data_IF_512835853107
#
_entry.id   IF_512835853107
#
_cell.length_a   1.000
_cell.length_b   1.000
_cell.length_c   1.000
_cell.angle_alpha   90.00
_cell.angle_beta   90.00
_cell.angle_gamma   90.00
#
_symmetry.space_group_name_H-M   'P 1'
#
loop_
_entity.id
_entity.type
_entity.pdbx_description
1 polymer ?
#
# COMPACT_ATOMS: atom_id res chain seq x y z
N UNK A 1 -44.14 12.88 -39.01
CA UNK A 1 -42.83 11.87 -38.69
C UNK A 1 -41.71 12.14 -37.23
N UNK A 2 -42.58 11.32 -35.81
CA UNK A 2 -41.70 11.35 -34.92
C UNK A 2 -41.16 9.64 -34.41
N UNK A 3 -40.24 10.29 -34.60
CA UNK A 3 -38.89 9.23 -34.07
C UNK A 3 -38.67 9.17 -32.81
N UNK A 4 -39.22 7.99 -31.95
CA UNK A 4 -39.53 8.01 -30.63
C UNK A 4 -38.13 6.72 -30.58
N UNK A 5 -37.67 7.36 -29.38
CA UNK A 5 -36.09 6.58 -29.25
C UNK A 5 -36.79 5.30 -28.71
N UNK A 6 -35.78 4.23 -28.69
CA UNK A 6 -36.81 2.84 -27.96
C UNK A 6 -35.97 3.19 -26.83
N UNK A 7 -37.08 1.83 -25.94
CA UNK A 7 -37.17 1.96 -24.53
C UNK A 7 -36.26 1.75 -23.51
N UNK A 8 -34.77 0.79 -24.12
CA UNK A 8 -33.73 1.17 -23.64
C UNK A 8 -32.50 2.05 -23.31
N UNK A 9 -32.90 3.24 -23.88
CA UNK A 9 -32.09 3.99 -23.91
C UNK A 9 -31.92 4.95 -22.49
N UNK A 10 -32.60 4.52 -21.85
CA UNK A 10 -33.51 5.17 -20.38
C UNK A 10 -32.47 5.37 -19.49
N UNK A 11 -31.55 3.85 -20.06
CA UNK A 11 -30.96 3.14 -17.60
C UNK A 11 -29.62 3.52 -18.57
N UNK A 12 -28.44 4.15 -19.57
CA UNK A 12 -27.51 4.06 -19.51
C UNK A 12 -27.13 5.15 -18.37
N UNK A 13 -26.48 5.16 -17.37
CA UNK A 13 -25.06 5.72 -16.75
C UNK A 13 -24.88 6.66 -17.38
N UNK A 14 -24.55 8.28 -16.97
CA UNK A 14 -23.78 8.63 -17.65
C UNK A 14 -22.37 8.09 -17.57
N UNK A 15 -21.61 8.26 -19.30
CA UNK A 15 -20.01 7.82 -18.96
C UNK A 15 -19.12 8.86 -18.37
N UNK A 16 -18.92 9.38 -17.28
CA UNK A 16 -18.47 9.98 -15.98
C UNK A 16 -18.32 10.25 -14.74
N UNK A 17 -18.80 9.12 -14.43
CA UNK A 17 -18.75 8.37 -13.23
C UNK A 17 -17.83 6.67 -13.10
N UNK A 18 -16.66 6.49 -13.34
CA UNK A 18 -15.66 5.31 -13.32
C UNK A 18 -14.85 5.95 -11.99
N UNK A 19 -15.25 5.58 -10.62
CA UNK A 19 -14.36 5.92 -9.38
C UNK A 19 -13.88 4.54 -9.55
N UNK A 20 -12.06 5.19 -10.45
CA UNK A 20 -11.14 3.77 -10.22
C UNK A 20 -11.45 2.86 -8.61
N UNK A 21 -11.65 1.71 -9.31
CA UNK A 21 -11.55 0.35 -8.36
C UNK A 21 -10.30 0.29 -7.84
N UNK A 22 -9.85 0.78 -7.22
CA UNK A 22 -8.88 0.65 -6.11
C UNK A 22 -9.07 1.71 -4.90
N UNK A 23 -9.83 1.78 -4.09
CA UNK A 23 -10.04 2.35 -2.97
C UNK A 23 -11.28 2.43 -2.14
N UNK A 24 -11.72 0.79 -1.73
CA UNK A 24 -13.51 0.56 -1.16
C UNK A 24 -13.02 1.95 0.05
N UNK A 25 -13.64 2.84 0.14
CA UNK A 25 -14.20 3.59 0.90
C UNK A 25 -14.20 4.44 2.47
N UNK A 26 -12.90 4.47 2.22
CA UNK A 26 -12.22 5.32 3.48
C UNK A 26 -11.34 6.35 3.22
N UNK A 27 -12.11 7.47 4.07
CA UNK A 27 -11.64 9.09 3.96
C UNK A 27 -10.32 9.04 4.50
N UNK A 28 -9.93 8.24 5.17
CA UNK A 28 -8.42 8.25 5.91
C UNK A 28 -8.22 7.00 6.58
N UNK A 29 -7.38 6.29 6.48
CA UNK A 29 -6.35 4.94 6.56
C UNK A 29 -5.60 5.29 7.64
N UNK A 30 -4.52 4.38 8.29
CA UNK A 30 -3.06 4.49 9.37
C UNK A 30 -2.48 3.96 8.84
N UNK A 31 -1.19 4.87 8.19
CA UNK A 31 -0.26 4.23 6.85
C UNK A 31 1.26 4.22 8.14
N UNK A 32 1.64 3.19 7.62
CA UNK A 32 2.61 2.79 8.86
C UNK A 32 4.21 3.84 8.27
N UNK A 33 4.91 4.90 8.73
CA UNK A 33 5.75 5.20 8.74
C UNK A 33 6.88 5.54 10.00
N UNK A 34 8.24 5.19 9.20
CA UNK A 34 9.47 4.92 9.99
C UNK A 34 9.72 6.70 9.99
N UNK A 35 10.60 6.96 11.14
CA UNK A 35 10.94 7.90 11.50
C UNK A 35 10.25 9.37 11.26
N UNK A 36 8.64 9.13 11.16
CA UNK A 36 7.54 10.05 11.19
C UNK A 36 8.18 11.68 11.54
N UNK A 37 8.25 12.72 10.95
CA UNK A 37 8.78 13.73 11.10
C UNK A 37 10.38 13.92 11.42
N UNK A 38 11.22 13.57 11.14
CA UNK A 38 12.50 13.66 11.01
C UNK A 38 12.95 13.91 9.33
N UNK A 39 14.19 14.03 9.45
CA UNK A 39 14.68 13.98 7.79
C UNK A 39 14.76 12.55 7.08
N UNK A 40 15.16 11.57 8.08
CA UNK A 40 15.04 10.31 7.05
C UNK A 40 13.72 9.70 7.39
N UNK A 41 12.35 10.28 7.22
CA UNK A 41 11.23 9.55 7.01
C UNK A 41 10.84 9.21 5.93
N UNK A 42 10.36 7.77 5.98
CA UNK A 42 9.82 6.84 4.94
C UNK A 42 8.39 6.40 4.89
N UNK A 43 8.37 5.41 4.27
CA UNK A 43 6.78 5.22 4.35
C UNK A 43 7.01 3.34 4.57
N UNK A 44 6.26 2.87 5.16
CA UNK A 44 6.24 1.74 5.10
C UNK A 44 6.18 0.73 3.71
N UNK A 45 5.94 0.16 2.71
CA UNK A 45 6.25 -0.78 1.78
C UNK A 45 6.20 -2.06 2.04
N UNK A 46 5.34 -2.92 1.71
CA UNK A 46 5.77 -4.32 1.14
C UNK A 46 5.56 -4.31 -0.25
N UNK A 47 6.80 -5.40 -0.37
CA UNK A 47 6.77 -5.80 -1.98
C UNK A 47 6.15 -7.10 -1.91
N UNK A 48 5.05 -7.68 -2.54
CA UNK A 48 4.75 -9.12 -2.67
C UNK A 48 4.89 -9.56 -4.22
N UNK A 49 5.68 -10.69 -4.53
CA UNK A 49 6.66 -10.93 -5.34
C UNK A 49 6.22 -11.20 -6.79
N UNK A 50 4.96 -10.99 -6.72
CA UNK A 50 3.87 -11.22 -7.77
C UNK A 50 2.94 -9.87 -8.12
N UNK A 51 3.04 -8.85 -6.97
CA UNK A 51 1.85 -7.95 -7.03
C UNK A 51 2.34 -6.45 -6.95
N UNK A 52 3.52 -6.42 -6.90
CA UNK A 52 4.31 -4.94 -6.68
C UNK A 52 4.29 -4.23 -5.46
N UNK A 53 4.80 -3.42 -5.16
CA UNK A 53 4.92 -2.77 -3.99
C UNK A 53 3.88 -1.68 -3.80
N UNK A 54 3.94 -1.93 -2.22
CA UNK A 54 2.08 -1.38 -1.98
C UNK A 54 2.55 -1.25 -0.35
N UNK A 55 2.08 0.31 -0.39
CA UNK A 55 1.80 0.61 1.28
C UNK A 55 1.45 -0.05 2.29
N UNK A 56 1.45 -0.38 3.39
CA UNK A 56 0.54 -0.96 4.22
C UNK A 56 -0.51 0.12 5.01
N UNK A 57 -1.87 0.25 5.22
CA UNK A 57 -2.08 0.67 5.34
C UNK A 57 -3.23 0.39 6.26
N UNK A 58 -3.94 0.75 7.58
CA UNK A 58 -4.53 -0.11 8.25
C UNK A 58 -5.71 0.79 8.59
N UNK A 59 -7.19 -0.22 8.81
CA UNK A 59 -8.37 0.90 9.10
C UNK A 59 -8.62 1.32 10.52
N UNK A 60 -7.96 -0.05 11.31
CA UNK A 60 -8.10 0.70 12.69
C UNK A 60 -6.40 0.86 13.42
N UNK A 61 -6.44 2.03 14.38
CA UNK A 61 -5.09 2.32 14.97
C UNK A 61 -4.72 1.18 15.60
N UNK A 62 -5.13 0.19 16.51
CA UNK A 62 -5.26 -0.64 17.21
C UNK A 62 -4.14 -1.54 16.71
N UNK A 63 -4.83 -1.98 15.51
CA UNK A 63 -4.13 -3.24 14.67
C UNK A 63 -2.54 -2.71 14.26
N UNK A 64 -2.99 -1.33 13.56
CA UNK A 64 -1.55 -0.77 13.68
C UNK A 64 -0.37 -0.55 14.66
N UNK A 65 -1.08 -0.11 15.68
CA UNK A 65 0.22 -0.42 16.76
C UNK A 65 0.45 -1.49 17.08
N UNK A 66 -0.34 -2.62 16.88
CA UNK A 66 0.46 -3.94 16.80
C UNK A 66 1.19 -4.35 16.31
N UNK A 67 0.72 -4.03 14.74
CA UNK A 67 1.54 -4.28 13.76
C UNK A 67 2.92 -3.37 13.93
N UNK A 68 3.12 -2.91 14.54
CA UNK A 68 4.43 -1.63 14.66
C UNK A 68 5.17 -2.35 15.41
N UNK A 69 4.47 -3.25 16.53
CA UNK A 69 5.28 -3.53 17.87
C UNK A 69 5.95 -5.00 17.18
N UNK A 70 4.91 -5.67 16.30
CA UNK A 70 5.60 -6.89 15.64
C UNK A 70 6.94 -6.72 14.79
N UNK A 71 6.46 -5.44 14.21
CA UNK A 71 7.51 -5.10 12.92
C UNK A 71 9.40 -4.85 13.92
N UNK A 72 9.31 -4.47 15.21
CA UNK A 72 10.23 -4.18 16.18
C UNK A 72 10.71 -5.52 16.73
N UNK A 73 9.74 -6.61 17.03
CA UNK A 73 10.36 -7.66 17.18
C UNK A 73 10.55 -8.76 16.21
N UNK A 74 10.44 -8.37 15.16
CA UNK A 74 11.40 -8.63 14.52
C UNK A 74 12.48 -8.35 13.53
N UNK A 75 12.83 -7.07 14.56
CA UNK A 75 14.08 -6.31 14.34
C UNK A 75 14.04 -5.49 12.59
N UNK A 76 13.11 -5.11 12.65
CA UNK A 76 12.45 -4.00 11.77
C UNK A 76 12.57 -2.64 12.75
N UNK A 77 13.02 -1.87 12.30
CA UNK A 77 12.86 0.08 12.72
C UNK A 77 11.13 0.40 13.36
N UNK A 78 11.49 1.29 14.38
CA UNK A 78 10.43 1.90 14.18
C UNK A 78 8.85 1.98 13.59
N UNK A 79 7.85 1.56 13.24
CA UNK A 79 7.27 2.34 12.57
C UNK A 79 5.98 2.62 13.36
N UNK A 80 5.57 3.97 12.88
CA UNK A 80 4.63 5.03 13.27
C UNK A 80 3.29 4.96 13.06
N UNK A 81 1.85 4.37 13.28
CA UNK A 81 0.87 4.78 12.35
C UNK A 81 0.18 5.79 12.24
N UNK A 82 0.21 6.43 10.84
CA UNK A 82 0.07 7.92 11.13
C UNK A 82 -1.55 7.92 9.84
N UNK A 83 -1.85 8.80 10.56
CA UNK A 83 -3.60 8.87 9.65
C UNK A 83 -3.19 9.81 8.22
N UNK A 84 -3.56 8.99 7.56
CA UNK A 84 -3.47 9.69 6.21
C UNK A 84 -4.93 9.75 5.69
N UNK A 85 -5.05 10.71 4.77
CA UNK A 85 -6.14 10.82 3.72
C UNK A 85 -6.13 10.27 2.67
N UNK A 86 -7.30 9.92 2.03
CA UNK A 86 -7.38 8.97 1.15
C UNK A 86 -6.64 9.83 -0.16
N UNK A 87 -6.92 11.23 0.18
CA UNK A 87 -6.17 12.12 -1.11
C UNK A 87 -5.16 12.02 -1.17
N UNK A 88 -4.40 12.07 0.22
CA UNK A 88 -2.98 11.55 0.97
C UNK A 88 -1.87 10.56 0.14
N UNK A 89 -2.98 9.60 0.43
CA UNK A 89 -2.60 8.10 -0.05
C UNK A 89 -2.35 8.22 -1.56
N UNK A 90 -3.23 8.73 -2.23
CA UNK A 90 -3.56 8.63 -3.53
C UNK A 90 -2.54 9.60 -4.24
N UNK A 91 -2.25 10.51 -3.93
CA UNK A 91 -1.10 11.29 -4.38
C UNK A 91 0.09 10.80 -4.29
N UNK A 92 0.25 9.75 -3.42
CA UNK A 92 1.25 9.35 -3.14
C UNK A 92 1.42 8.14 -3.80
N UNK A 93 0.51 7.42 -3.98
CA UNK A 93 0.84 6.13 -4.65
C UNK A 93 0.95 6.56 -6.03
N UNK A 94 0.02 7.91 -6.78
CA UNK A 94 0.24 8.39 -8.11
C UNK A 94 1.87 8.92 -8.63
N UNK A 95 2.28 9.44 -7.50
CA UNK A 95 3.93 10.17 -7.99
C UNK A 95 4.74 8.67 -7.63
N UNK A 96 4.79 7.84 -6.46
CA UNK A 96 5.58 6.60 -6.47
C UNK A 96 5.32 5.70 -6.82
N UNK A 97 4.35 5.08 -8.40
CA UNK A 97 3.72 4.47 -8.74
C UNK A 97 3.68 3.22 -7.96
N UNK A 98 3.00 3.18 -6.71
CA UNK A 98 3.01 2.04 -5.76
C UNK A 98 1.02 2.17 -5.70
N UNK A 99 1.03 0.67 -5.03
CA UNK A 99 -0.47 0.46 -4.32
C UNK A 99 -0.35 0.59 -3.09
N UNK A 100 -1.87 0.97 -2.69
CA UNK A 100 -2.02 1.18 -1.73
C UNK A 100 -2.69 0.11 -0.78
N UNK A 101 -2.45 -0.91 0.15
CA UNK A 101 -2.42 -2.57 0.58
C UNK A 101 -3.49 -2.17 1.93
N UNK A 102 -5.07 -1.81 2.03
CA UNK A 102 -5.51 -1.70 2.94
C UNK A 102 -5.91 -2.78 3.57
N UNK A 103 -5.60 -2.78 5.21
CA UNK A 103 -5.97 -3.61 6.41
C UNK A 103 -7.22 -3.66 7.12
N UNK A 104 -8.25 -4.54 7.00
CA UNK A 104 -9.34 -4.18 7.36
C UNK A 104 -9.34 -4.38 8.98
N UNK A 105 -10.27 -3.96 9.76
CA UNK A 105 -10.14 -4.20 11.38
C UNK A 105 -9.75 -5.39 11.50
N UNK A 106 -9.13 -6.00 12.68
CA UNK A 106 -8.98 -7.76 12.88
C UNK A 106 -8.15 -8.34 12.10
N UNK A 107 -7.95 -7.92 10.52
CA UNK A 107 -7.18 -9.09 10.48
C UNK A 107 -5.51 -8.24 10.22
N UNK A 108 -4.62 -9.23 10.99
CA UNK A 108 -3.51 -8.98 11.15
C UNK A 108 -2.48 -9.44 9.41
N UNK A 109 -1.81 -8.90 9.32
CA UNK A 109 -1.39 -8.54 7.97
C UNK A 109 -0.18 -9.91 8.58
N UNK A 110 0.55 -10.74 7.79
CA UNK A 110 1.83 -11.21 8.56
C UNK A 110 3.22 -10.63 7.48
N UNK A 111 3.76 -9.86 8.47
CA UNK A 111 4.67 -9.31 7.57
C UNK A 111 5.60 -10.32 6.84
N UNK A 112 6.85 -9.78 5.93
CA UNK A 112 7.33 -10.59 5.19
C UNK A 112 8.44 -11.38 6.20
N UNK A 113 8.57 -12.75 5.99
CA UNK A 113 9.37 -13.29 7.08
C UNK A 113 10.84 -13.05 6.94
N UNK A 114 11.21 -12.38 6.20
CA UNK A 114 12.64 -11.54 5.65
C UNK A 114 12.58 -10.38 5.39
N UNK A 115 13.33 -9.43 6.23
CA UNK A 115 13.88 -8.19 5.73
C UNK A 115 14.35 -8.28 4.87
N UNK A 116 14.40 -7.97 3.68
CA UNK A 116 15.43 -8.13 2.31
C UNK A 116 16.60 -7.62 2.36
N UNK A 117 17.53 -7.90 3.50
CA UNK A 117 18.67 -7.42 3.22
C UNK A 117 19.60 -7.40 1.98
N UNK A 118 19.33 -6.74 1.57
CA UNK A 118 20.48 -7.02 -0.33
C UNK A 118 21.62 -7.41 0.42
N UNK A 119 21.79 -8.52 1.02
CA UNK A 119 23.21 -9.25 0.43
C UNK A 119 23.12 -9.76 -0.87
N UNK A 120 24.02 -7.98 -0.95
CA UNK A 120 25.01 -8.53 -2.31
C UNK A 120 26.30 -9.25 -1.72
N UNK A 121 26.41 -10.17 -1.45
CA UNK A 121 27.51 -10.86 -1.48
C UNK A 121 27.47 -11.88 -3.01
N UNK A 122 28.16 -10.83 -3.66
CA UNK A 122 29.10 -11.19 -4.87
C UNK A 122 29.84 -12.94 -4.10
N UNK A 123 29.02 -13.57 -4.07
CA UNK A 123 29.58 -15.08 -4.29
C UNK A 123 29.96 -15.75 -6.04
N UNK A 124 30.51 -15.24 -6.47
CA UNK A 124 31.25 -15.89 -7.58
C UNK A 124 32.74 -16.25 -6.99
N UNK A 125 33.21 -17.37 -7.05
CA UNK A 125 34.76 -18.16 -6.31
C UNK A 125 34.76 -18.39 -7.47
N UNK A 126 34.55 -18.52 -9.20
CA UNK A 126 35.04 -19.53 -10.29
C UNK A 126 35.57 -18.42 -11.51
N UNK A 127 35.98 -17.57 -11.00
CA UNK A 127 37.06 -16.78 -12.04
C UNK A 127 38.69 -16.65 -11.67
N UNK A 128 38.84 -18.67 -11.73
CA UNK A 128 40.01 -19.04 -11.49
C UNK A 128 40.63 -19.44 -13.24
N UNK A 129 41.13 -18.07 -13.80
CA UNK A 129 41.91 -17.76 -14.64
C UNK A 129 43.30 -18.61 -14.98
N UNK A 130 43.41 -19.85 -15.81
CA UNK A 130 44.78 -19.87 -15.94
C UNK A 130 45.57 -19.08 -16.75
#
# INVERSE_FOLDING_TARGET
AGSQPPPWAASQPPPGSQPSPTAHGFEAAWVMVFNAGKHNEGVYTHTLQDQGTSILAFECPDDANRFGQLLLNKGFDAATPLKWSADRMAMFCRRAGLEVSMVPRGTQPTPPSERQHGTGKSGDPERRYP
#
